data_IF_009600735240
#
_entry.id   IF_009600735240
#
_cell.length_a   1.000
_cell.length_b   1.000
_cell.length_c   1.000
_cell.angle_alpha   90.00
_cell.angle_beta   90.00
_cell.angle_gamma   90.00
#
_symmetry.space_group_name_H-M   'P 1'
#
loop_
_entity.id
_entity.type
_entity.pdbx_description
1 polymer ?
#
# COMPACT_ATOMS: atom_id res chain seq x y z
N UNK A 1 -55.48 7.40 8.32
CA UNK A 1 -56.84 7.16 7.56
C UNK A 1 -56.87 6.72 6.29
N UNK A 2 -57.02 5.21 6.39
CA UNK A 2 -58.06 4.29 6.44
C UNK A 2 -59.52 4.47 5.40
N UNK A 3 -59.36 3.61 4.30
CA UNK A 3 -60.54 3.32 3.59
C UNK A 3 -60.53 3.29 2.17
N UNK A 4 -60.25 1.78 1.88
CA UNK A 4 -61.07 0.78 1.59
C UNK A 4 -62.58 1.28 0.76
N UNK A 5 -62.79 0.96 -0.34
CA UNK A 5 -63.84 -0.04 -0.52
C UNK A 5 -63.87 -0.75 -2.16
N UNK A 6 -64.14 -1.80 -2.57
CA UNK A 6 -65.15 -2.58 -2.60
C UNK A 6 -65.17 -2.94 -3.71
N UNK A 7 -64.99 -4.50 -4.43
CA UNK A 7 -65.47 -4.83 -5.72
C UNK A 7 -66.80 -5.35 -5.26
N UNK A 8 -67.32 -5.10 -6.57
CA UNK A 8 -68.68 -5.49 -7.00
C UNK A 8 -68.75 -7.03 -8.61
N UNK A 9 -69.20 -8.48 -7.53
CA UNK A 9 -70.12 -9.54 -8.21
C UNK A 9 -69.66 -9.50 -9.67
N UNK A 10 -69.75 -10.46 -10.37
CA UNK A 10 -70.12 -11.38 -10.96
C UNK A 10 -69.51 -12.51 -11.01
N UNK A 11 -70.00 -13.65 -11.75
CA UNK A 11 -70.90 -14.53 -11.55
C UNK A 11 -70.76 -16.58 -11.66
N UNK A 12 -71.84 -17.03 -11.08
CA UNK A 12 -71.43 -18.43 -10.96
C UNK A 12 -71.66 -19.02 -12.19
N UNK A 13 -70.14 -20.09 -12.69
CA UNK A 13 -70.49 -21.18 -13.46
C UNK A 13 -69.90 -22.57 -12.85
N UNK A 14 -70.77 -23.20 -12.45
CA UNK A 14 -70.36 -24.92 -12.19
C UNK A 14 -69.22 -25.47 -12.96
N UNK A 15 -68.15 -26.15 -12.22
CA UNK A 15 -67.64 -26.92 -12.82
C UNK A 15 -66.95 -28.20 -11.30
N UNK A 16 -67.66 -29.20 -10.95
CA UNK A 16 -67.65 -29.68 -10.00
C UNK A 16 -66.82 -30.95 -10.00
N UNK A 17 -65.73 -31.00 -9.18
CA UNK A 17 -64.65 -32.05 -8.84
C UNK A 17 -62.97 -31.52 -8.98
N UNK A 18 -62.94 -30.63 -8.56
CA UNK A 18 -61.46 -30.62 -8.36
C UNK A 18 -61.30 -30.18 -6.49
N UNK A 19 -60.15 -30.69 -5.62
CA UNK A 19 -60.10 -31.03 -4.46
C UNK A 19 -59.35 -29.80 -4.17
N UNK A 20 -59.79 -28.62 -3.24
CA UNK A 20 -58.62 -27.91 -3.04
C UNK A 20 -57.58 -27.96 -2.98
N UNK A 21 -56.83 -27.72 -4.29
CA UNK A 21 -54.88 -27.44 -3.28
C UNK A 21 -54.72 -26.40 -2.20
N UNK A 22 -54.64 -27.29 -0.81
CA UNK A 22 -54.19 -26.54 0.11
C UNK A 22 -53.29 -25.64 -0.33
N UNK A 23 -53.26 -24.05 0.30
CA UNK A 23 -52.50 -23.10 0.64
C UNK A 23 -50.87 -23.90 -0.37
N UNK A 24 -50.82 -23.31 -1.63
CA UNK A 24 -49.02 -23.02 -2.21
C UNK A 24 -48.34 -22.07 -1.02
N UNK A 25 -47.46 -22.72 0.49
CA UNK A 25 -47.21 -22.39 1.21
C UNK A 25 -45.92 -21.79 0.67
N UNK A 26 -45.44 -20.96 0.03
CA UNK A 26 -44.19 -20.41 -0.66
C UNK A 26 -43.36 -20.39 1.12
N UNK A 27 -42.58 -21.82 0.99
CA UNK A 27 -41.71 -21.83 1.68
C UNK A 27 -40.42 -20.39 1.52
N UNK A 28 -40.45 -19.49 2.21
CA UNK A 28 -39.18 -18.72 1.99
C UNK A 28 -37.81 -19.71 2.64
N UNK A 29 -37.62 -20.71 1.37
CA UNK A 29 -36.15 -20.97 1.83
C UNK A 29 -35.08 -20.19 2.10
N UNK A 30 -35.25 -19.28 3.32
CA UNK A 30 -33.52 -18.52 4.08
C UNK A 30 -32.80 -19.47 4.13
N UNK A 31 -32.00 -19.76 3.21
CA UNK A 31 -31.10 -20.34 3.00
C UNK A 31 -30.08 -19.40 4.08
N UNK A 32 -30.19 -19.30 5.07
CA UNK A 32 -28.99 -18.63 5.69
C UNK A 32 -27.65 -19.36 5.27
N UNK A 33 -27.36 -19.03 4.36
CA UNK A 33 -25.98 -18.79 4.15
C UNK A 33 -24.96 -18.25 4.83
N UNK A 34 -24.75 -18.96 6.11
CA UNK A 34 -23.53 -18.44 6.97
C UNK A 34 -22.53 -18.60 6.28
N UNK A 35 -21.92 -17.31 5.62
CA UNK A 35 -20.61 -17.90 4.34
C UNK A 35 -19.58 -17.48 5.85
N UNK A 36 -19.65 -18.94 6.04
CA UNK A 36 -17.84 -18.97 6.71
C UNK A 36 -16.97 -18.41 5.74
N UNK A 37 -16.37 -17.04 6.11
CA UNK A 37 -14.84 -17.07 4.98
C UNK A 37 -13.93 -17.75 5.36
N UNK A 38 -13.24 -18.36 4.33
CA UNK A 38 -11.86 -18.91 5.16
C UNK A 38 -11.10 -17.90 5.71
N UNK A 39 -10.64 -18.31 6.48
CA UNK A 39 -9.37 -17.30 7.30
C UNK A 39 -7.94 -17.28 6.60
N UNK A 40 -7.65 -16.51 7.00
CA UNK A 40 -6.26 -15.67 5.91
C UNK A 40 -5.14 -15.81 6.56
N UNK A 41 -4.18 -16.69 6.38
CA UNK A 41 -3.03 -16.07 6.80
C UNK A 41 -1.73 -16.20 6.09
N UNK A 42 -0.42 -15.20 6.73
CA UNK A 42 0.39 -14.53 6.18
C UNK A 42 1.40 -16.38 6.47
N UNK A 43 2.30 -16.77 5.25
CA UNK A 43 3.20 -17.67 5.81
C UNK A 43 4.65 -16.81 5.36
N UNK A 44 4.86 -16.41 4.81
CA UNK A 44 6.19 -15.54 4.48
C UNK A 44 5.90 -14.41 4.10
N UNK A 45 7.11 -13.50 4.35
CA UNK A 45 6.78 -12.33 4.23
C UNK A 45 8.58 -11.77 3.79
N UNK A 46 8.78 -11.22 2.84
CA UNK A 46 9.94 -10.61 2.50
C UNK A 46 10.18 -9.22 1.34
N UNK A 47 11.16 -8.50 1.71
CA UNK A 47 11.38 -7.11 0.84
C UNK A 47 12.65 -6.96 0.40
N UNK A 48 13.12 -6.54 -0.48
CA UNK A 48 14.46 -5.96 -0.66
C UNK A 48 15.03 -4.65 -0.04
N UNK A 49 15.92 -4.49 -0.30
CA UNK A 49 16.13 -2.77 0.71
C UNK A 49 15.47 -2.20 -0.12
N UNK A 50 15.33 -0.68 -0.11
CA UNK A 50 14.88 0.32 -0.59
C UNK A 50 16.37 1.09 -1.18
N UNK A 51 16.09 0.75 -2.54
CA UNK A 51 17.33 2.04 -3.27
C UNK A 51 16.67 3.64 -3.10
N UNK A 52 17.63 4.56 -3.45
CA UNK A 52 17.47 5.56 -3.35
C UNK A 52 17.60 6.19 -4.82
N UNK A 53 16.83 7.41 -5.02
CA UNK A 53 16.13 7.49 -6.94
C UNK A 53 17.66 7.59 -7.25
N UNK A 54 18.11 6.92 -8.22
CA UNK A 54 19.07 6.93 -8.94
C UNK A 54 20.23 6.19 -8.48
N UNK A 55 19.78 5.46 -7.68
CA UNK A 55 21.14 4.95 -6.22
C UNK A 55 21.26 3.87 -6.68
N UNK A 56 21.55 3.09 -5.50
CA UNK A 56 22.00 1.49 -5.81
C UNK A 56 20.91 0.12 -6.43
N UNK A 57 20.00 0.81 -6.29
CA UNK A 57 18.89 -0.21 -7.34
C UNK A 57 18.35 0.45 -8.78
N UNK A 58 18.95 1.43 -9.18
CA UNK A 58 18.55 1.99 -10.02
C UNK A 58 18.72 1.45 -11.10
N UNK A 59 19.56 0.12 -11.69
CA UNK A 59 19.43 -0.24 -13.19
C UNK A 59 18.79 -2.16 -12.39
N UNK A 60 17.90 -2.23 -11.55
CA UNK A 60 17.61 -3.14 -11.69
C UNK A 60 15.46 -2.56 -11.95
N UNK A 61 14.98 -3.11 -12.51
CA UNK A 61 13.59 -2.88 -13.04
C UNK A 61 12.73 -3.30 -11.55
N UNK A 62 11.62 -2.45 -11.89
CA UNK A 62 10.57 -3.35 -10.68
C UNK A 62 10.34 -4.28 -10.77
N UNK A 63 10.03 -5.24 -11.43
CA UNK A 63 9.64 -6.38 -11.96
C UNK A 63 10.66 -7.67 -11.68
N UNK A 64 11.99 -6.81 -11.43
CA UNK A 64 13.19 -8.07 -11.08
C UNK A 64 13.21 -8.13 -9.49
N UNK A 65 13.05 -6.64 -8.91
CA UNK A 65 13.13 -6.42 -7.81
C UNK A 65 11.75 -7.39 -6.83
N UNK A 66 10.79 -6.83 -7.75
CA UNK A 66 9.44 -7.78 -7.27
C UNK A 66 9.70 -9.49 -7.16
N UNK A 67 10.54 -9.92 -8.32
CA UNK A 67 10.49 -11.20 -8.42
C UNK A 67 11.50 -11.59 -7.18
N UNK A 68 12.90 -10.72 -7.16
CA UNK A 68 13.09 -11.45 -5.72
C UNK A 68 12.89 -11.40 -4.36
N UNK A 69 11.95 -10.50 -4.44
CA UNK A 69 10.89 -10.59 -2.88
C UNK A 69 9.82 -11.86 -2.79
N UNK A 70 9.13 -12.11 -3.88
CA UNK A 70 8.20 -13.71 -4.25
C UNK A 70 9.27 -14.67 -4.25
N UNK A 71 10.60 -14.30 -5.09
CA UNK A 71 11.31 -16.04 -5.07
C UNK A 71 11.96 -16.44 -3.19
N UNK A 72 12.43 -15.03 -2.33
CA UNK A 72 12.48 -14.91 -1.17
C UNK A 72 11.06 -15.35 -0.18
N UNK A 73 10.17 -15.27 -0.99
CA UNK A 73 9.02 -15.42 -0.12
C UNK A 73 8.65 -17.51 -0.43
N UNK A 74 8.98 -17.41 -1.27
CA UNK A 74 8.68 -19.45 -1.72
C UNK A 74 10.07 -20.22 -0.98
N UNK A 75 11.11 -19.56 -0.99
CA UNK A 75 12.09 -19.73 -0.46
C UNK A 75 12.16 -20.18 1.34
N UNK A 76 11.58 -19.22 1.81
CA UNK A 76 11.48 -19.10 3.62
C UNK A 76 10.10 -20.08 3.90
N UNK A 77 8.71 -20.08 3.00
CA UNK A 77 7.57 -20.41 3.47
C UNK A 77 7.98 -22.63 2.92
N UNK A 78 9.61 -22.68 2.41
CA UNK A 78 9.82 -24.21 1.50
C UNK A 78 8.24 -24.74 1.15
N UNK A 79 7.84 -24.38 -0.04
CA UNK A 79 6.46 -24.53 -0.52
C UNK A 79 7.39 -24.54 -2.42
N UNK A 80 6.97 -25.75 -2.80
CA UNK A 80 6.82 -25.45 -4.64
C UNK A 80 6.38 -24.63 -5.07
N UNK A 81 6.98 -24.01 -6.29
CA UNK A 81 6.59 -22.61 -6.58
C UNK A 81 4.87 -22.90 -7.65
N UNK A 82 4.63 -24.40 -8.23
CA UNK A 82 3.74 -25.11 -9.14
C UNK A 82 1.95 -25.26 -7.95
N UNK A 83 2.31 -24.69 -6.36
CA UNK A 83 1.34 -24.71 -5.55
C UNK A 83 0.63 -22.97 -5.52
N UNK A 84 1.91 -22.03 -6.44
CA UNK A 84 1.19 -20.99 -6.42
C UNK A 84 -0.02 -20.55 -7.29
N UNK A 85 -1.16 -20.08 -7.18
CA UNK A 85 -2.03 -19.88 -7.97
C UNK A 85 -2.05 -19.23 -8.43
N UNK A 86 -2.10 -17.77 -7.89
CA UNK A 86 -2.46 -16.50 -8.41
C UNK A 86 -1.57 -15.30 -7.83
N UNK A 87 -0.87 -14.34 -8.24
CA UNK A 87 -0.45 -13.68 -8.07
C UNK A 87 -0.37 -11.94 -8.24
N UNK A 88 -1.05 -10.95 -7.19
CA UNK A 88 -1.15 -9.39 -7.44
C UNK A 88 -0.04 -8.96 -6.70
N UNK A 89 0.35 -8.22 -7.61
CA UNK A 89 1.54 -6.91 -7.19
C UNK A 89 1.20 -5.83 -7.29
N UNK A 90 1.30 -4.63 -6.77
CA UNK A 90 1.04 -3.25 -6.63
C UNK A 90 2.29 -2.65 -7.56
N UNK A 91 2.14 -1.83 -8.62
CA UNK A 91 2.98 -0.84 -9.24
C UNK A 91 2.32 0.03 -9.93
N UNK A 92 2.76 1.13 -9.72
CA UNK A 92 1.71 2.56 -9.87
C UNK A 92 2.24 3.35 -10.92
N UNK A 93 3.63 3.44 -11.38
CA UNK A 93 3.42 4.01 -12.62
C UNK A 93 4.27 2.78 -13.32
N UNK A 94 3.10 2.50 -14.45
CA UNK A 94 3.96 1.23 -14.89
C UNK A 94 4.43 1.48 -16.45
N UNK A 95 4.60 2.66 -16.89
CA UNK A 95 5.23 3.33 -17.81
C UNK A 95 6.09 2.58 -18.54
N UNK A 96 6.61 1.96 -19.61
CA UNK A 96 8.30 1.68 -20.25
C UNK A 96 8.26 0.11 -19.11
N UNK A 97 7.76 -0.16 -18.37
CA UNK A 97 7.84 -1.79 -17.38
C UNK A 97 7.20 -2.37 -18.50
N UNK A 98 7.06 -2.72 -19.55
CA UNK A 98 6.40 -3.90 -20.48
C UNK A 98 5.07 -4.35 -20.32
N UNK A 99 4.72 -5.67 -20.96
CA UNK A 99 3.34 -5.74 -20.39
C UNK A 99 3.39 -6.83 -19.49
N UNK A 100 2.78 -6.65 -18.56
CA UNK A 100 1.73 -7.57 -17.36
C UNK A 100 2.85 -7.26 -15.84
N UNK A 101 3.23 -6.75 -15.80
CA UNK A 101 4.48 -5.98 -14.48
C UNK A 101 4.36 -7.34 -13.59
N UNK A 102 3.20 -7.57 -12.85
CA UNK A 102 3.25 -8.91 -12.44
C UNK A 102 3.27 -10.11 -12.60
N UNK A 103 3.10 -10.32 -14.18
CA UNK A 103 3.30 -11.78 -14.80
C UNK A 103 4.63 -11.84 -15.05
N UNK A 104 5.26 -10.59 -15.35
CA UNK A 104 7.05 -10.91 -15.54
C UNK A 104 7.79 -11.05 -14.04
N UNK A 105 7.31 -9.89 -13.12
CA UNK A 105 7.70 -10.54 -11.50
C UNK A 105 7.62 -12.01 -11.54
N UNK A 106 6.07 -12.37 -11.55
CA UNK A 106 6.37 -14.36 -11.66
C UNK A 106 6.89 -15.29 -12.32
N UNK A 107 6.96 -14.77 -13.66
CA UNK A 107 7.67 -15.40 -14.26
C UNK A 107 9.94 -15.42 -13.59
N UNK A 108 10.13 -14.71 -13.63
CA UNK A 108 11.19 -13.98 -13.36
C UNK A 108 11.36 -14.74 -11.95
N UNK A 109 10.84 -14.67 -11.03
CA UNK A 109 10.69 -15.29 -9.58
C UNK A 109 10.64 -17.34 -10.11
N UNK A 110 10.28 -17.63 -11.24
CA UNK A 110 10.38 -19.24 -11.60
C UNK A 110 8.93 -19.64 -11.00
N UNK A 111 8.44 -18.92 -11.05
CA UNK A 111 6.66 -19.68 -10.74
C UNK A 111 6.00 -20.16 -12.24
N UNK A 112 5.49 -21.15 -12.09
CA UNK A 112 4.86 -21.36 -13.31
C UNK A 112 4.56 -20.66 -14.45
N UNK A 113 4.34 -21.11 -15.60
CA UNK A 113 3.21 -20.44 -16.71
C UNK A 113 1.93 -19.93 -16.83
N UNK A 114 1.64 -21.52 -15.70
CA UNK A 114 0.11 -21.85 -15.57
C UNK A 114 -0.43 -20.47 -14.03
N UNK A 115 0.54 -19.81 -13.63
CA UNK A 115 -0.10 -19.19 -12.74
C UNK A 115 -1.00 -17.55 -12.89
N UNK A 116 -2.08 -17.52 -11.98
CA UNK A 116 -2.31 -16.34 -12.94
C UNK A 116 -1.97 -14.80 -12.45
N UNK A 117 -1.58 -13.69 -12.91
CA UNK A 117 -1.45 -12.67 -12.51
C UNK A 117 -1.94 -11.43 -12.91
N UNK A 118 -2.42 -10.58 -11.77
CA UNK A 118 -2.50 -9.24 -11.74
C UNK A 118 -1.56 -7.86 -11.26
N UNK A 119 -1.89 -7.13 -12.26
CA UNK A 119 -1.23 -5.74 -11.16
C UNK A 119 -2.02 -5.06 -11.17
N UNK A 120 -1.76 -4.63 -9.83
CA UNK A 120 -2.62 -3.55 -8.59
C UNK A 120 -2.43 -1.91 -8.99
N UNK A 121 -3.14 -1.25 -9.04
CA UNK A 121 -3.00 0.24 -8.71
C UNK A 121 -4.01 0.82 -8.03
N UNK A 122 -3.33 1.14 -6.64
CA UNK A 122 -4.53 2.16 -6.36
C UNK A 122 -3.27 3.49 -5.34
N UNK A 123 -2.59 4.02 -6.46
CA UNK A 123 -1.24 5.26 -6.08
C UNK A 123 -0.32 4.09 -4.99
N UNK A 124 0.02 5.35 -3.90
CA UNK A 124 0.51 4.30 -2.82
C UNK A 124 0.63 3.29 -2.14
N UNK A 125 -1.24 3.09 -2.01
CA UNK A 125 -1.83 1.92 -1.42
C UNK A 125 -2.05 0.74 -2.35
N UNK A 126 -1.19 0.73 -3.48
CA UNK A 126 -1.23 -0.93 -4.30
C UNK A 126 -1.05 -1.67 -3.73
N UNK A 127 -0.02 -1.97 -3.06
CA UNK A 127 1.23 -2.77 -2.26
C UNK A 127 -0.35 -3.49 -1.11
N UNK A 128 -0.92 -2.79 -0.46
CA UNK A 128 -1.41 -3.33 0.45
C UNK A 128 -2.79 -3.99 -0.15
N UNK A 129 -3.41 -2.79 -1.01
CA UNK A 129 -4.72 -3.54 -2.14
C UNK A 129 -4.32 -4.98 -2.18
N UNK A 130 -3.12 -4.94 -2.53
CA UNK A 130 -3.11 -6.53 -3.46
C UNK A 130 -2.91 -7.56 -2.67
N UNK A 131 -2.38 -7.11 -1.62
CA UNK A 131 -3.04 -8.26 -0.08
C UNK A 131 -4.22 -8.15 0.23
N UNK A 132 -5.47 -6.96 0.27
CA UNK A 132 -6.16 -6.67 0.32
C UNK A 132 -7.33 -8.19 -0.19
N UNK A 133 -6.92 -7.62 -1.65
CA UNK A 133 -7.93 -8.38 -2.84
C UNK A 133 -7.37 -10.01 -3.13
N UNK A 134 -6.20 -10.54 -3.14
CA UNK A 134 -6.30 -11.50 -2.38
C UNK A 134 -6.39 -11.85 -1.27
N UNK A 135 -6.32 -11.76 -0.32
CA UNK A 135 -7.35 -11.99 0.67
C UNK A 135 -8.82 -12.94 0.84
N UNK A 136 -9.20 -11.38 -0.10
CA UNK A 136 -10.87 -11.63 -0.53
C UNK A 136 -10.72 -13.14 -1.77
N UNK A 137 -9.85 -13.01 -2.44
CA UNK A 137 -10.17 -14.27 -3.09
C UNK A 137 -10.16 -15.72 -2.16
N UNK A 138 -9.04 -15.71 -1.49
CA UNK A 138 -9.09 -16.63 -0.24
C UNK A 138 -10.18 -17.24 0.17
N UNK A 139 -10.82 -15.63 0.65
CA UNK A 139 -12.08 -15.73 1.97
C UNK A 139 -12.90 -15.95 1.29
N UNK A 140 -13.13 -15.89 0.04
CA UNK A 140 -14.19 -16.41 -0.63
C UNK A 140 -13.96 -18.65 -1.50
N UNK A 141 -12.98 -18.62 -1.16
CA UNK A 141 -12.29 -20.07 -1.58
C UNK A 141 -12.52 -20.13 -2.99
N UNK A 142 -11.81 -19.05 -3.88
CA UNK A 142 -11.38 -19.43 -4.90
C UNK A 142 -9.98 -19.65 -5.30
N UNK A 143 -9.08 -19.14 -4.43
CA UNK A 143 -7.52 -19.93 -4.24
C UNK A 143 -7.79 -20.68 -2.55
N UNK A 144 -6.53 -20.92 -2.84
CA UNK A 144 -5.97 -21.33 -1.85
C UNK A 144 -4.37 -21.07 -1.22
N UNK A 145 -3.67 -20.79 -1.99
CA UNK A 145 -2.11 -20.31 -2.08
C UNK A 145 -1.83 -19.17 -2.98
N UNK A 146 -2.00 -17.70 -2.46
CA UNK A 146 -1.56 -16.81 -3.54
C UNK A 146 -0.44 -15.96 -2.95
N UNK A 147 0.28 -15.27 -4.20
CA UNK A 147 1.48 -14.17 -3.61
C UNK A 147 0.93 -12.77 -3.64
N UNK A 148 0.94 -11.95 -2.84
CA UNK A 148 0.38 -10.45 -2.85
C UNK A 148 1.86 -9.45 -2.39
N UNK A 149 1.75 -8.27 -3.07
CA UNK A 149 2.40 -7.48 -2.43
C UNK A 149 2.93 -6.21 -3.60
N UNK A 150 3.87 -5.54 -3.79
CA UNK A 150 4.16 -4.26 -4.23
C UNK A 150 5.31 -4.17 -4.68
N UNK A 151 5.96 -3.44 -6.17
CA UNK A 151 6.93 -3.23 -6.63
C UNK A 151 6.88 -2.09 -6.68
N UNK A 152 8.35 -1.06 -7.11
CA UNK A 152 8.39 -0.29 -7.91
C UNK A 152 9.55 0.04 -7.87
N UNK A 153 10.02 0.79 -9.19
CA UNK A 153 11.35 1.67 -9.78
C UNK A 153 11.11 2.57 -10.09
N UNK A 154 11.11 3.44 -9.28
CA UNK A 154 10.96 5.22 -9.76
C UNK A 154 12.03 5.44 -10.68
N UNK A 155 13.44 4.86 -10.31
CA UNK A 155 14.29 5.71 -11.41
C UNK A 155 14.18 4.94 -12.74
N UNK A 156 13.63 4.18 -12.86
CA UNK A 156 13.21 3.29 -14.24
C UNK A 156 11.98 4.23 -14.90
N UNK A 157 11.19 4.96 -14.08
CA UNK A 157 10.38 5.86 -15.11
C UNK A 157 10.35 6.23 -16.00
N UNK A 158 9.70 6.40 -17.28
CA UNK A 158 10.29 6.86 -18.25
C UNK A 158 10.26 8.41 -18.13
N UNK A 159 10.53 9.48 -19.31
CA UNK A 159 9.34 10.99 -19.49
C UNK A 159 8.83 10.34 -20.97
N UNK A 160 7.54 11.13 -21.27
CA UNK A 160 6.78 10.86 -22.09
C UNK A 160 6.42 11.82 -22.93
N UNK A 161 5.56 11.54 -24.19
CA UNK A 161 5.79 12.70 -25.37
C UNK A 161 3.95 12.08 -25.76
N UNK A 162 3.23 13.04 -26.53
CA UNK A 162 2.20 12.53 -26.61
C UNK A 162 2.14 11.97 -27.83
N UNK A 163 1.02 11.13 -28.59
CA UNK A 163 1.68 10.44 -29.61
C UNK A 163 0.50 11.64 -30.54
N UNK A 164 1.12 11.86 -31.43
CA UNK A 164 0.19 12.95 -32.91
C UNK A 164 1.70 13.48 -33.17
N UNK A 165 0.91 14.58 -33.75
CA UNK A 165 1.78 15.20 -34.71
C UNK A 165 2.85 16.27 -33.82
N UNK A 166 4.36 16.46 -34.14
CA UNK A 166 5.01 17.76 -33.28
C UNK A 166 4.36 19.00 -33.52
N UNK A 167 4.20 19.52 -33.07
CA UNK A 167 3.81 20.94 -33.31
C UNK A 167 5.00 21.60 -33.14
N UNK A 168 4.59 22.87 -34.24
CA UNK A 168 5.40 23.92 -34.40
C UNK A 168 5.72 25.14 -33.30
N UNK A 169 7.28 24.67 -32.74
CA UNK A 169 8.02 25.29 -31.99
C UNK A 169 8.27 24.23 -30.80
N UNK A 170 8.35 24.84 -29.36
CA UNK A 170 8.99 23.81 -28.71
C UNK A 170 7.39 22.93 -28.26
N UNK A 171 8.16 21.94 -27.75
CA UNK A 171 7.68 20.44 -27.73
C UNK A 171 8.62 20.04 -25.61
N UNK A 172 7.09 19.87 -24.70
CA UNK A 172 7.44 19.30 -23.40
C UNK A 172 7.17 17.94 -23.32
N UNK A 173 8.55 17.44 -22.33
CA UNK A 173 8.80 15.97 -22.21
C UNK A 173 8.27 16.21 -20.76
N UNK A 174 7.11 15.44 -20.62
CA UNK A 174 6.62 15.17 -19.09
C UNK A 174 7.08 14.07 -18.11
N UNK A 175 7.15 14.35 -16.84
CA UNK A 175 8.23 13.19 -16.19
C UNK A 175 7.00 12.69 -15.60
N UNK A 176 7.09 11.07 -15.91
CA UNK A 176 6.19 10.11 -15.55
C UNK A 176 5.85 9.84 -13.92
N UNK A 177 6.77 9.94 -13.43
CA UNK A 177 6.95 10.38 -11.80
C UNK A 177 6.46 11.21 -11.20
N UNK A 178 6.23 12.34 -12.16
CA UNK A 178 5.41 13.77 -11.26
C UNK A 178 4.28 13.45 -12.08
N UNK A 179 3.75 13.08 -13.27
CA UNK A 179 2.36 12.95 -14.13
C UNK A 179 1.55 11.85 -13.19
N UNK A 180 2.35 10.60 -12.83
CA UNK A 180 1.29 9.42 -12.75
C UNK A 180 1.24 8.92 -11.38
N UNK A 181 2.50 9.71 -10.84
CA UNK A 181 2.19 9.05 -9.27
C UNK A 181 2.35 10.34 -8.45
N UNK A 182 2.68 11.46 -8.70
CA UNK A 182 2.97 12.77 -8.04
C UNK A 182 2.12 13.59 -7.85
N UNK A 183 1.21 13.93 -8.74
CA UNK A 183 0.59 15.10 -9.35
C UNK A 183 -1.28 14.89 -8.91
N UNK A 184 -1.82 15.66 -8.38
CA UNK A 184 -3.05 15.77 -7.78
C UNK A 184 -3.88 15.69 -9.20
N UNK A 185 -4.77 14.60 -9.90
CA UNK A 185 -5.29 15.09 -11.21
C UNK A 185 -6.42 16.71 -11.01
N UNK A 186 -7.36 16.62 -10.03
CA UNK A 186 -8.51 17.43 -9.65
C UNK A 186 -7.60 19.10 -9.63
N UNK A 187 -6.53 19.53 -8.46
CA UNK A 187 -5.95 20.63 -8.12
C UNK A 187 -4.94 21.04 -8.85
N UNK A 188 -4.16 19.89 -9.99
CA UNK A 188 -3.13 19.75 -10.63
C UNK A 188 -1.78 20.46 -9.62
N UNK A 189 -1.87 19.62 -8.40
CA UNK A 189 -0.38 20.31 -7.72
C UNK A 189 0.40 19.49 -7.11
N UNK A 190 0.99 19.26 -7.16
CA UNK A 190 2.03 18.09 -6.47
C UNK A 190 1.20 17.68 -4.85
N UNK A 191 1.91 16.39 -4.58
CA UNK A 191 1.67 16.08 -3.16
C UNK A 191 1.78 16.49 -2.07
N UNK A 192 3.04 17.35 -2.13
CA UNK A 192 3.27 17.87 -0.93
C UNK A 192 2.68 19.49 -0.93
N UNK A 193 1.88 19.90 -1.91
CA UNK A 193 0.91 20.87 -1.28
C UNK A 193 -0.30 20.90 -0.96
N UNK A 194 -1.25 19.54 -0.77
CA UNK A 194 -1.97 18.90 0.15
C UNK A 194 -1.58 18.32 1.41
N UNK A 195 -0.16 17.88 1.63
CA UNK A 195 0.45 18.26 2.92
C UNK A 195 0.54 19.02 3.39
N UNK A 196 1.18 20.19 2.76
CA UNK A 196 0.70 21.94 4.02
C UNK A 196 -0.16 21.90 4.15
N UNK A 197 -1.53 22.17 3.11
CA UNK A 197 -2.70 21.56 3.75
C UNK A 197 -3.22 21.05 4.78
N UNK A 198 -2.87 20.34 5.19
CA UNK A 198 -3.03 19.47 6.68
C UNK A 198 -1.93 20.07 7.39
N UNK A 199 -0.86 20.49 7.23
CA UNK A 199 -0.14 21.21 8.33
C UNK A 199 -0.72 22.21 8.67
N UNK A 200 -1.82 23.20 7.99
CA UNK A 200 -2.23 24.50 7.68
C UNK A 200 -3.34 24.01 9.20
N UNK A 201 -4.02 22.77 8.29
CA UNK A 201 -5.43 22.78 9.03
C UNK A 201 -5.31 21.74 10.23
N UNK A 202 -4.43 21.20 10.25
CA UNK A 202 -4.31 21.04 11.91
C UNK A 202 -2.89 20.92 12.84
N UNK A 203 -2.48 22.51 12.47
CA UNK A 203 -1.77 22.95 13.34
C UNK A 203 -0.26 22.76 13.78
N UNK A 204 0.50 21.90 12.24
CA UNK A 204 1.58 21.30 12.91
C UNK A 204 3.13 22.49 12.44
N UNK A 205 3.59 22.93 12.63
CA UNK A 205 4.64 23.47 12.38
C UNK A 205 5.66 23.00 12.21
N UNK A 206 6.76 23.79 10.85
CA UNK A 206 8.04 23.36 10.57
C UNK A 206 8.99 22.20 11.81
N UNK A 207 8.61 23.01 12.89
CA UNK A 207 9.64 22.46 13.99
C UNK A 207 9.04 21.20 14.23
N UNK A 208 7.61 20.73 14.33
CA UNK A 208 7.14 19.87 14.89
C UNK A 208 7.59 18.41 13.88
N UNK A 209 7.15 18.64 12.16
CA UNK A 209 7.58 17.95 11.19
C UNK A 209 8.88 17.60 11.19
N UNK A 210 10.41 18.96 11.38
CA UNK A 210 11.50 18.57 11.47
C UNK A 210 12.04 17.36 12.77
N UNK A 211 11.20 17.71 14.00
CA UNK A 211 11.90 16.79 15.20
C UNK A 211 11.31 15.53 14.62
N UNK A 212 9.89 15.36 14.14
CA UNK A 212 9.48 13.56 13.84
C UNK A 212 10.77 13.28 13.02
N UNK A 213 10.90 13.84 11.53
CA UNK A 213 11.48 13.66 10.50
C UNK A 213 12.80 12.89 11.12
N UNK A 214 13.67 13.78 12.14
CA UNK A 214 14.85 13.50 13.07
C UNK A 214 15.10 11.70 13.53
N UNK A 215 13.55 11.86 14.24
CA UNK A 215 13.33 10.99 14.95
C UNK A 215 13.21 9.71 13.88
N UNK A 216 12.16 9.84 12.96
CA UNK A 216 12.36 8.58 12.03
C UNK A 216 13.74 8.16 11.39
N UNK A 217 14.40 9.02 10.77
CA UNK A 217 15.83 8.40 10.88
C UNK A 217 16.85 8.41 12.12
N UNK A 218 16.55 8.45 13.08
CA UNK A 218 16.86 7.96 14.42
C UNK A 218 16.54 6.74 14.66
N UNK A 219 15.55 6.29 14.45
CA UNK A 219 14.84 4.90 14.77
C UNK A 219 15.20 4.09 13.70
N UNK A 220 14.86 3.98 12.68
CA UNK A 220 15.51 3.69 11.63
C UNK A 220 17.27 3.05 11.41
N UNK A 221 17.85 4.34 12.01
CA UNK A 221 19.39 3.63 12.27
C UNK A 221 19.83 2.96 13.38
N UNK A 222 18.53 3.01 14.28
CA UNK A 222 18.94 2.17 15.30
C UNK A 222 18.39 0.68 15.10
N UNK A 223 17.55 0.85 14.85
CA UNK A 223 16.37 -0.33 13.69
C UNK A 223 17.60 -1.47 13.10
N UNK A 224 18.53 -0.76 12.47
CA UNK A 224 19.38 -1.55 11.32
C UNK A 224 20.61 -1.93 12.34
N UNK A 225 21.11 -1.27 13.08
CA UNK A 225 22.07 -1.47 14.01
C UNK A 225 21.44 -2.44 15.13
N UNK A 226 20.55 -2.86 15.38
CA UNK A 226 19.91 -3.70 16.04
C UNK A 226 19.19 -4.95 15.42
N UNK A 227 19.60 -4.75 14.09
CA UNK A 227 19.25 -5.87 13.25
C UNK A 227 17.68 -6.27 13.22
N UNK A 228 16.69 -5.48 12.90
CA UNK A 228 15.51 -5.87 13.48
C UNK A 228 15.11 -5.91 11.80
N UNK A 229 15.56 -5.37 10.37
CA UNK A 229 15.23 -5.49 9.51
C UNK A 229 15.85 -6.68 8.59
N UNK A 230 16.32 -7.46 9.77
CA UNK A 230 17.23 -8.87 9.01
C UNK A 230 16.61 -10.00 8.47
N UNK A 231 15.06 -10.19 8.98
CA UNK A 231 14.09 -10.91 8.84
C UNK A 231 13.47 -10.88 7.94
N UNK A 232 13.04 -9.66 7.48
CA UNK A 232 12.48 -9.01 6.26
C UNK A 232 13.28 -8.97 5.25
N UNK A 233 14.39 -8.72 5.01
CA UNK A 233 15.65 -8.28 3.77
C UNK A 233 15.77 -9.61 3.07
N UNK A 234 15.85 -9.25 1.55
CA UNK A 234 16.21 -9.91 0.79
C UNK A 234 17.15 -9.94 0.21
N UNK A 235 18.67 -9.65 -0.04
CA UNK A 235 19.79 -8.79 -0.64
C UNK A 235 19.34 -8.77 -1.81
N UNK A 236 19.50 -7.85 -2.97
CA UNK A 236 19.44 -8.11 -4.22
C UNK A 236 20.78 -7.54 -5.06
N UNK A 237 21.35 -8.43 -5.82
CA UNK A 237 22.26 -8.90 -7.34
C UNK A 237 22.50 -7.90 -7.91
N UNK A 238 23.13 -6.65 -8.06
CA UNK A 238 23.30 -5.32 -9.40
C UNK A 238 24.02 -5.81 -10.12
N UNK A 239 24.14 -6.00 -10.65
CA UNK A 239 25.40 -6.19 -12.24
C UNK A 239 25.67 -4.54 -12.46
N UNK A 240 27.10 -4.93 -12.11
CA UNK A 240 27.98 -3.31 -12.63
C UNK A 240 28.72 -3.58 -13.99
N UNK A 241 29.43 -2.82 -14.22
CA UNK A 241 30.48 -2.90 -15.32
C UNK A 241 31.60 -3.34 -14.60
N UNK A 242 31.78 -2.66 -13.02
CA UNK A 242 32.90 -3.78 -12.43
C UNK A 242 32.61 -5.03 -11.58
N UNK A 243 31.63 -5.85 -12.25
CA UNK A 243 31.07 -7.03 -11.33
C UNK A 243 29.60 -6.86 -10.91
N UNK A 244 29.40 -7.75 -10.27
CA UNK A 244 28.32 -7.92 -9.38
C UNK A 244 28.49 -7.28 -7.83
N UNK A 245 27.04 -6.46 -7.42
CA UNK A 245 27.53 -6.23 -6.06
C UNK A 245 25.88 -6.67 -5.58
N UNK A 246 26.50 -6.60 -4.35
CA UNK A 246 24.91 -7.40 -3.32
C UNK A 246 24.75 -6.07 -2.17
N UNK A 247 23.09 -5.62 -2.90
CA UNK A 247 22.98 -4.53 -1.64
C UNK A 247 22.17 -5.23 -0.77
N UNK A 248 22.49 -4.95 0.36
CA UNK A 248 21.92 -5.92 1.44
C UNK A 248 21.41 -5.03 2.40
N UNK A 249 21.47 -3.70 2.18
CA UNK A 249 21.05 -2.62 3.18
C UNK A 249 19.95 -1.27 3.00
N UNK A 250 19.06 -0.82 3.21
CA UNK A 250 18.86 0.14 3.19
C UNK A 250 19.33 1.70 2.37
N UNK A 251 18.97 2.43 1.31
CA UNK A 251 20.13 3.20 1.38
C UNK A 251 20.06 4.89 1.67
N UNK A 252 18.33 5.32 1.91
CA UNK A 252 18.47 6.27 2.24
C UNK A 252 18.33 6.76 3.45
N UNK A 253 18.46 6.29 4.57
CA UNK A 253 18.52 6.59 6.14
C UNK A 253 20.37 7.06 6.28
N UNK A 254 20.72 6.72 5.35
CA UNK A 254 21.93 6.84 5.38
C UNK A 254 22.76 8.35 5.32
N UNK A 255 21.47 9.08 4.55
CA UNK A 255 21.64 10.08 3.62
C UNK A 255 20.80 11.52 4.02
N UNK A 256 21.60 11.90 5.14
CA UNK A 256 20.32 12.72 6.48
C UNK A 256 22.13 13.24 6.64
N UNK A 257 21.13 14.45 7.13
CA UNK A 257 22.50 16.02 7.44
C UNK A 257 21.47 16.79 8.36
N UNK A 258 21.43 16.42 9.68
CA UNK A 258 20.76 16.96 11.32
C UNK A 258 20.75 18.61 11.14
N UNK A 259 21.87 19.04 10.73
CA UNK A 259 21.79 20.44 11.03
C UNK A 259 21.82 21.24 9.82
N UNK A 260 21.95 20.74 8.41
CA UNK A 260 21.48 21.29 7.53
C UNK A 260 19.99 21.11 7.42
N UNK A 261 19.48 20.14 8.12
CA UNK A 261 17.86 20.06 8.20
C UNK A 261 17.34 21.34 8.48
N UNK A 262 17.43 21.92 9.60
CA UNK A 262 17.27 22.97 10.10
C UNK A 262 17.21 23.84 9.54
N UNK A 263 18.07 24.39 8.16
CA UNK A 263 17.87 25.39 7.02
C UNK A 263 17.77 25.01 5.45
N UNK A 264 16.94 23.67 5.63
CA UNK A 264 16.57 23.41 4.20
C UNK A 264 15.23 24.49 4.14
N UNK A 265 15.21 25.02 2.84
CA UNK A 265 14.03 25.44 2.33
C UNK A 265 12.87 24.50 2.23
N UNK A 266 12.04 25.44 2.27
CA UNK A 266 10.36 24.64 1.88
C UNK A 266 10.44 24.53 0.56
N UNK A 267 9.43 23.19 -0.22
CA UNK A 267 10.28 22.89 -1.83
C UNK A 267 8.89 22.69 -2.22
N UNK A 268 7.56 22.89 -1.78
CA UNK A 268 6.85 22.69 -2.50
C UNK A 268 5.47 24.26 -2.34
N UNK A 269 5.50 25.29 -1.68
CA UNK A 269 4.60 26.81 -1.94
C UNK A 269 6.15 27.69 -2.31
N UNK A 270 5.06 28.03 -3.39
CA UNK A 270 5.54 29.22 -4.32
C UNK A 270 4.30 29.61 -5.12
N UNK A 271 4.07 30.63 -5.67
CA UNK A 271 3.13 31.22 -6.65
C UNK A 271 4.03 30.65 -7.88
N UNK A 272 3.44 29.59 -9.09
CA UNK A 272 3.69 29.33 -10.00
C UNK A 272 4.61 27.75 -10.32
N UNK A 273 3.99 27.72 -12.14
CA UNK A 273 4.54 26.07 -12.02
C UNK A 273 5.71 25.33 -11.60
N UNK A 274 5.86 24.44 -10.59
CA UNK A 274 6.86 24.09 -10.11
C UNK A 274 7.13 23.02 -11.04
N UNK A 275 8.73 23.05 -10.84
CA UNK A 275 9.91 22.13 -11.14
C UNK A 275 10.88 22.10 -9.65
N UNK A 276 11.51 20.87 -9.50
CA UNK A 276 12.40 20.84 -8.34
C UNK A 276 13.94 21.91 -8.92
N UNK A 277 13.92 22.46 -9.79
CA UNK A 277 15.20 23.09 -10.30
C UNK A 277 14.81 24.88 -9.75
N UNK A 278 13.78 25.37 -9.50
CA UNK A 278 13.26 26.58 -9.31
C UNK A 278 12.77 27.06 -8.02
N UNK A 279 13.04 26.55 -7.13
CA UNK A 279 12.76 26.95 -5.63
C UNK A 279 13.48 27.77 -5.24
N UNK A 280 13.77 29.12 -6.22
CA UNK A 280 14.49 29.89 -5.38
C UNK A 280 14.52 31.37 -5.09
N UNK A 281 13.06 31.57 -4.77
CA UNK A 281 12.36 32.35 -3.93
C UNK A 281 10.94 31.98 -3.05
N UNK A 282 10.61 32.52 -1.92
CA UNK A 282 10.12 31.75 -0.86
C UNK A 282 8.62 32.30 -0.77
N UNK A 283 7.91 31.85 -0.10
CA UNK A 283 6.71 32.35 0.63
C UNK A 283 6.71 31.85 2.13
N UNK A 284 7.30 32.77 2.72
CA UNK A 284 7.56 32.11 4.66
C UNK A 284 6.70 31.09 5.02
N UNK A 285 5.74 30.48 4.49
CA UNK A 285 5.01 29.91 5.48
C UNK A 285 4.36 28.26 5.52
N UNK A 286 5.50 27.87 4.50
CA UNK A 286 5.39 26.78 4.03
C UNK A 286 6.42 25.33 5.08
N UNK A 287 6.53 24.62 5.20
CA UNK A 287 6.75 23.58 6.27
C UNK A 287 7.24 22.08 5.50
N UNK A 288 6.73 22.17 4.61
CA UNK A 288 7.44 20.34 4.22
C UNK A 288 8.40 20.87 3.45
N UNK A 289 9.77 19.99 3.37
CA UNK A 289 10.75 20.18 2.95
C UNK A 289 11.35 18.93 2.88
N UNK A 290 12.56 18.72 2.18
CA UNK A 290 13.16 17.55 1.66
C UNK A 290 13.13 16.44 2.76
N UNK A 291 13.45 17.29 3.93
CA UNK A 291 13.90 16.24 4.88
C UNK A 291 13.30 15.40 5.49
N UNK A 292 11.82 16.16 5.72
CA UNK A 292 10.60 16.04 6.65
C UNK A 292 9.65 15.11 5.12
N UNK A 293 9.66 15.22 4.35
CA UNK A 293 8.74 14.38 3.08
C UNK A 293 9.73 12.98 3.12
N UNK A 294 9.16 11.91 2.27
CA UNK A 294 9.51 10.73 1.80
C UNK A 294 10.19 11.42 0.51
N UNK A 295 11.00 10.04 0.19
CA UNK A 295 11.65 10.46 -1.38
C UNK A 295 11.17 9.11 -2.11
N UNK A 296 12.00 10.13 -3.72
CA UNK A 296 11.80 8.90 -4.64
C UNK A 296 12.63 7.65 -4.14
N UNK A 297 12.43 6.61 -4.60
CA UNK A 297 13.29 5.00 -4.13
C UNK A 297 12.38 4.03 -5.14
N UNK A 298 13.77 3.02 -4.85
CA UNK A 298 13.01 1.83 -5.77
C UNK A 298 13.13 0.92 -4.56
N UNK A 299 12.34 -0.64 -5.13
CA UNK A 299 11.73 -1.97 -4.28
C UNK A 299 11.07 -2.37 -4.29
N UNK A 300 10.53 -3.84 -3.60
CA UNK A 300 9.88 -4.31 -3.57
C UNK A 300 9.37 -5.23 -2.43
N UNK A 301 8.12 -5.29 -2.11
CA UNK A 301 7.68 -6.39 -0.84
C UNK A 301 6.93 -7.53 -1.31
N UNK A 302 6.91 -8.36 -0.80
CA UNK A 302 6.03 -9.18 -1.06
C UNK A 302 5.49 -10.49 0.19
N UNK A 303 4.05 -11.02 0.07
CA UNK A 303 4.02 -11.86 1.42
C UNK A 303 3.25 -13.43 0.43
N UNK A 304 3.23 -14.35 1.05
CA UNK A 304 3.07 -15.48 0.68
C UNK A 304 1.40 -15.56 1.83
N UNK A 305 0.03 -15.54 0.86
CA UNK A 305 -0.68 -15.70 1.47
C UNK A 305 -1.50 -17.17 1.61
N UNK A 306 -1.64 -18.17 2.84
CA UNK A 306 -2.86 -19.02 2.51
C UNK A 306 -4.08 -19.00 2.99
N UNK A 307 -5.11 -19.68 2.68
CA UNK A 307 -5.86 -19.98 3.46
C UNK A 307 -5.23 -20.86 4.89
N UNK A 308 -6.26 -20.55 6.02
CA UNK A 308 -5.03 -21.49 7.51
C UNK A 308 -5.32 -22.96 7.49
N UNK A 309 -6.17 -23.32 6.34
CA UNK A 309 -6.87 -25.02 6.15
C UNK A 309 -5.68 -25.52 5.10
N UNK A 310 -5.34 -24.58 4.26
CA UNK A 310 -3.98 -24.98 3.04
C UNK A 310 -2.51 -24.86 4.18
N UNK A 311 -2.46 -23.79 4.70
CA UNK A 311 -1.14 -23.67 5.68
C UNK A 311 -1.03 -24.90 6.06
N UNK A 312 -2.34 -25.66 7.20
CA UNK A 312 -2.18 -26.82 7.85
C UNK A 312 -1.63 -27.83 7.23
N UNK A 313 -2.29 -28.07 5.72
CA UNK A 313 -2.11 -29.69 4.91
C UNK A 313 -0.31 -29.32 4.40
N UNK A 314 0.07 -28.03 4.56
CA UNK A 314 1.23 -27.99 3.51
C UNK A 314 2.56 -27.72 4.95
N UNK A 315 1.65 -28.37 5.88
CA UNK A 315 2.72 -28.05 7.53
C UNK A 315 3.36 -26.64 7.85
N UNK A 316 2.87 -25.63 6.91
CA UNK A 316 3.41 -24.60 6.79
C UNK A 316 3.17 -23.94 8.46
N UNK A 317 3.70 -23.39 9.24
CA UNK A 317 3.68 -22.06 10.45
C UNK A 317 3.43 -21.09 9.90
N UNK A 318 2.37 -20.63 10.09
CA UNK A 318 1.93 -18.87 9.75
C UNK A 318 2.74 -18.06 10.82
N UNK A 319 3.23 -16.42 10.07
CA UNK A 319 3.37 -15.81 10.86
C UNK A 319 2.73 -14.92 11.37
N UNK A 320 1.79 -14.51 10.71
CA UNK A 320 0.36 -13.80 10.89
C UNK A 320 -1.25 -13.70 10.42
N UNK A 321 -1.95 -13.76 10.89
CA UNK A 321 -3.08 -13.57 10.59
C UNK A 321 -3.95 -12.55 10.14
N UNK A 322 -4.62 -12.11 8.96
CA UNK A 322 -4.80 -10.97 8.47
C UNK A 322 -6.45 -11.34 9.27
N UNK A 323 -6.90 -10.31 10.08
CA UNK A 323 -8.27 -10.18 10.89
C UNK A 323 -9.36 -9.24 10.21
N UNK A 324 -9.10 -8.11 9.65
CA UNK A 324 -9.81 -7.31 8.97
C UNK A 324 -8.94 -7.01 7.52
N UNK A 325 -9.40 -5.69 7.18
CA UNK A 325 -8.99 -4.99 6.47
C UNK A 325 -10.45 -3.94 5.38
N UNK A 326 -9.93 -2.11 5.32
CA UNK A 326 -11.09 -1.27 5.13
C UNK A 326 -9.90 -0.28 3.84
N UNK A 327 -10.90 -0.25 2.82
CA UNK A 327 -10.57 1.73 2.53
C UNK A 327 -11.25 2.44 2.88
N UNK A 328 -11.01 3.36 2.68
CA UNK A 328 -11.92 4.77 3.09
C UNK A 328 -11.19 5.81 1.58
N UNK A 329 -12.10 6.95 2.00
CA UNK A 329 -11.88 8.24 1.06
C UNK A 329 -12.43 9.54 1.74
N UNK A 330 -11.48 10.74 1.21
CA UNK A 330 -11.83 11.93 1.75
C UNK A 330 -11.66 12.67 0.14
N UNK A 331 -12.09 13.82 -0.09
CA UNK A 331 -11.40 14.67 -0.74
C UNK A 331 -9.79 14.94 -0.89
N UNK A 332 -9.69 15.06 -2.96
CA UNK A 332 -8.19 14.92 -3.36
C UNK A 332 -6.87 14.72 -2.66
N UNK A 333 -7.51 16.19 -2.27
CA UNK A 333 -6.62 17.46 -1.68
C UNK A 333 -6.82 16.89 0.29
N UNK A 334 -7.03 16.19 0.84
CA UNK A 334 -7.29 15.80 2.37
C UNK A 334 -6.66 14.13 2.13
N UNK A 335 -5.97 13.67 1.30
CA UNK A 335 -5.27 12.20 1.13
C UNK A 335 -4.74 11.88 2.76
N UNK A 336 -3.64 12.89 2.92
CA UNK A 336 -3.13 12.83 4.07
C UNK A 336 -3.57 12.39 5.40
N UNK A 337 -5.48 12.53 5.51
CA UNK A 337 -5.96 12.46 6.77
C UNK A 337 -6.85 11.21 6.66
N UNK A 338 -6.89 11.00 5.43
CA UNK A 338 -8.02 9.32 5.03
C UNK A 338 -7.47 8.20 5.65
N UNK A 339 -6.28 7.78 6.22
CA UNK A 339 -5.82 6.84 6.97
C UNK A 339 -6.92 7.22 8.65
N UNK A 340 -7.23 8.03 8.92
CA UNK A 340 -8.00 8.45 10.02
C UNK A 340 -9.41 7.69 9.95
N UNK A 341 -9.68 7.83 8.80
CA UNK A 341 -10.86 7.40 8.17
C UNK A 341 -11.54 6.07 7.96
N UNK A 342 -9.81 5.44 7.35
CA UNK A 342 -9.96 3.92 6.97
C UNK A 342 -9.75 3.12 8.50
N UNK A 343 -8.91 3.71 9.38
CA UNK A 343 -8.56 2.88 10.81
C UNK A 343 -9.64 2.76 11.78
N UNK A 344 -10.57 4.33 11.61
CA UNK A 344 -11.65 3.51 13.01
C UNK A 344 -12.34 2.07 12.05
N UNK A 345 -12.91 2.46 10.70
CA UNK A 345 -13.72 1.30 9.85
C UNK A 345 -13.57 0.12 10.18
N UNK A 346 -11.55 -0.07 9.76
CA UNK A 346 -11.00 -1.94 10.09
C UNK A 346 -11.26 -2.30 11.62
N UNK A 347 -10.99 -1.09 12.72
CA UNK A 347 -11.08 -1.62 14.22
C UNK A 347 -12.23 -2.25 14.60
N UNK A 348 -13.63 -1.17 13.67
CA UNK A 348 -15.04 -1.79 14.01
C UNK A 348 -15.04 -3.05 13.10
N UNK A 349 -14.92 -3.61 11.91
CA UNK A 349 -14.76 -4.70 11.22
C UNK A 349 -13.98 -6.02 12.12
N UNK A 350 -12.91 -5.52 12.97
CA UNK A 350 -11.94 -6.44 13.54
C UNK A 350 -12.74 -6.18 14.89
N UNK A 351 -13.47 -5.95 15.16
CA UNK A 351 -13.82 -5.97 16.63
C UNK A 351 -12.69 -5.71 17.82
N UNK A 352 -11.74 -4.83 17.52
CA UNK A 352 -10.56 -4.57 18.64
C UNK A 352 -10.55 -3.53 18.48
N UNK A 353 -10.72 -2.82 19.87
CA UNK A 353 -10.46 -2.02 20.83
C UNK A 353 -8.71 -1.21 20.09
N UNK A 354 -8.92 -0.18 20.16
CA UNK A 354 -7.43 0.79 19.98
C UNK A 354 -6.20 0.35 21.04
N UNK A 355 -6.86 0.03 22.16
CA UNK A 355 -5.70 0.07 23.45
C UNK A 355 -5.33 -1.43 23.41
N UNK A 356 -5.67 -2.01 22.33
CA UNK A 356 -5.04 -3.65 22.08
C UNK A 356 -4.14 -3.79 20.70
N UNK A 357 -3.92 -2.20 20.02
CA UNK A 357 -2.95 -2.45 19.14
C UNK A 357 -1.46 -2.13 19.38
N UNK A 358 -0.86 -3.15 19.75
CA UNK A 358 0.49 -3.01 20.12
C UNK A 358 1.47 -2.18 19.17
N UNK A 359 1.36 -2.23 18.06
CA UNK A 359 1.96 -1.36 16.61
C UNK A 359 1.38 -0.83 15.83
N UNK A 360 1.26 0.52 15.53
CA UNK A 360 1.34 1.26 14.50
C UNK A 360 1.91 1.35 12.98
N UNK A 361 1.67 1.11 12.08
CA UNK A 361 2.47 1.60 11.29
C UNK A 361 1.77 2.68 10.18
N UNK A 362 1.67 3.42 10.33
CA UNK A 362 1.61 4.43 8.92
C UNK A 362 2.39 4.92 8.16
N UNK A 363 2.01 4.82 6.78
CA UNK A 363 2.90 5.37 5.88
C UNK A 363 3.56 6.83 6.06
N UNK A 364 4.71 7.25 6.48
CA UNK A 364 5.51 8.37 6.67
C UNK A 364 5.07 9.29 5.21
N UNK A 365 4.32 9.38 4.24
CA UNK A 365 5.20 9.94 2.71
C UNK A 365 5.32 11.72 3.14
N UNK A 366 4.32 11.95 4.21
CA UNK A 366 5.18 13.18 4.89
C UNK A 366 5.17 13.09 6.11
N UNK A 367 6.31 13.76 6.80
CA UNK A 367 6.02 13.48 8.57
C UNK A 367 4.76 13.97 8.85
N UNK A 368 3.71 15.14 8.22
CA UNK A 368 2.88 15.76 8.64
C UNK A 368 1.63 14.48 8.40
N UNK A 369 1.75 13.75 7.66
CA UNK A 369 0.72 12.13 7.66
C UNK A 369 0.74 11.68 8.93
N UNK A 370 1.66 10.96 9.14
CA UNK A 370 2.41 10.45 10.21
C UNK A 370 1.25 11.12 11.51
N UNK A 371 2.14 12.26 11.73
CA UNK A 371 1.72 13.44 12.75
C UNK A 371 0.02 13.31 12.92
N UNK A 372 -0.76 13.81 11.89
CA UNK A 372 -1.87 14.03 11.90
C UNK A 372 -2.61 12.92 12.11
N UNK A 373 -2.27 11.87 11.53
CA UNK A 373 -2.97 10.38 12.04
C UNK A 373 -2.97 10.28 13.11
N UNK A 374 -1.77 10.03 13.84
CA UNK A 374 -1.82 9.97 15.47
C UNK A 374 -2.47 10.91 16.29
N UNK A 375 -2.19 12.08 15.85
CA UNK A 375 -2.88 13.18 16.64
C UNK A 375 -4.77 12.65 16.42
N UNK A 376 -4.89 12.12 15.02
CA UNK A 376 -6.95 12.42 15.14
C UNK A 376 -7.40 10.66 15.46
N UNK A 377 -6.32 9.60 15.82
CA UNK A 377 -6.77 8.60 16.16
C UNK A 377 -6.24 8.39 17.47
N UNK A 378 -5.84 9.12 17.93
CA UNK A 378 -5.30 9.21 19.41
C UNK A 378 -4.01 8.30 20.00
N UNK A 379 -3.20 7.78 18.51
CA UNK A 379 -2.23 7.18 19.06
C UNK A 379 -0.73 7.62 19.68
N UNK A 380 -0.18 7.08 20.42
CA UNK A 380 0.97 7.65 21.21
C UNK A 380 2.23 7.33 20.32
N UNK A 381 3.43 8.70 20.59
CA UNK A 381 4.48 8.41 19.65
C UNK A 381 5.18 7.08 19.81
N UNK A 382 4.82 6.63 20.90
CA UNK A 382 6.36 5.29 21.45
C UNK A 382 5.63 4.02 20.43
N UNK A 383 4.25 4.24 19.59
CA UNK A 383 3.82 3.05 19.38
C UNK A 383 3.51 3.32 18.11
N UNK A 384 3.70 4.48 17.52
CA UNK A 384 4.03 4.45 16.05
C UNK A 384 5.50 4.60 15.34
N UNK A 385 5.15 3.70 14.13
CA UNK A 385 6.42 3.65 13.57
C UNK A 385 7.65 3.64 14.12
N UNK A 386 7.44 2.77 15.10
CA UNK A 386 8.65 2.17 16.28
C UNK A 386 10.00 1.97 15.86
N UNK A 387 10.53 1.49 14.44
CA UNK A 387 11.22 1.47 13.93
C UNK A 387 11.66 2.20 12.91
N UNK A 388 10.79 3.98 12.70
CA UNK A 388 10.90 4.51 11.59
C UNK A 388 10.20 4.12 10.47
N UNK A 389 10.14 4.93 9.27
CA UNK A 389 9.09 5.07 8.46
C UNK A 389 9.52 5.33 7.06
N UNK A 390 8.80 5.73 6.28
CA UNK A 390 9.21 6.21 4.72
C UNK A 390 9.95 7.66 4.38
N UNK A 391 9.48 8.50 6.01
CA UNK A 391 10.24 9.64 5.67
C UNK A 391 12.01 9.18 5.71
N UNK A 392 12.76 8.25 6.23
CA UNK A 392 13.95 8.08 6.39
C UNK A 392 14.42 6.72 5.57
N UNK A 393 13.56 5.58 5.38
CA UNK A 393 14.01 4.74 4.74
C UNK A 393 13.56 4.91 3.43
N UNK A 394 13.01 6.00 2.54
CA UNK A 394 12.14 5.99 1.23
C UNK A 394 10.70 5.19 0.92
N UNK A 395 10.61 5.98 0.04
CA UNK A 395 9.14 5.41 -0.57
C UNK A 395 9.05 5.17 -2.00
N UNK A 396 8.58 3.97 -2.15
CA UNK A 396 8.49 2.84 -3.53
C UNK A 396 7.23 2.66 -3.41
N UNK A 397 6.39 4.25 -4.33
CA UNK A 397 4.92 4.04 -3.96
C UNK A 397 4.53 2.79 -4.12
N UNK A 398 4.49 2.07 -5.23
CA UNK A 398 3.73 0.49 -5.39
C UNK A 398 3.84 -0.43 -4.16
N UNK A 399 5.14 0.00 -3.50
CA UNK A 399 5.62 -1.60 -2.98
C UNK A 399 5.37 -1.23 -1.38
N UNK A 400 5.38 0.71 -1.28
CA UNK A 400 5.42 1.08 0.38
C UNK A 400 3.88 0.11 1.13
N UNK A 401 2.97 0.35 0.72
CA UNK A 401 1.90 -0.70 1.62
C UNK A 401 2.06 -1.67 1.66
N UNK A 402 2.76 -2.80 0.89
CA UNK A 402 3.31 -4.17 1.42
C UNK A 402 4.20 -4.41 2.37
N UNK A 403 5.71 -2.98 2.56
CA UNK A 403 6.37 -3.28 3.25
C UNK A 403 5.72 -2.96 4.37
N UNK A 404 4.71 -2.43 5.07
CA UNK A 404 4.15 -2.03 6.52
C UNK A 404 3.73 -3.38 6.19
N UNK A 405 2.94 -4.09 6.03
CA UNK A 405 2.31 -5.92 5.90
C UNK A 405 3.37 -6.67 6.49
N UNK A 406 4.96 -6.53 5.66
CA UNK A 406 6.27 -7.27 5.95
C UNK A 406 6.34 -6.77 7.32
N UNK A 407 6.61 -5.62 7.53
CA UNK A 407 7.19 -5.58 8.65
C UNK A 407 6.15 -5.48 10.03
N UNK A 408 5.23 -5.53 10.37
CA UNK A 408 4.30 -6.00 11.37
C UNK A 408 4.38 -7.37 11.32
N UNK A 409 4.62 -8.28 10.11
CA UNK A 409 4.55 -9.95 10.57
C UNK A 409 5.89 -10.49 10.85
N UNK A 410 7.55 -9.36 10.80
CA UNK A 410 8.40 -9.62 11.72
C UNK A 410 8.32 -8.93 13.11
N UNK A 411 7.70 -7.90 13.38
CA UNK A 411 7.96 -7.25 14.07
C UNK A 411 7.01 -7.46 15.71
N UNK A 412 5.77 -7.18 15.63
CA UNK A 412 4.69 -8.20 16.53
C UNK A 412 5.51 -9.35 16.99
N UNK A 413 5.23 -9.83 18.51
CA UNK A 413 5.00 -10.67 19.52
C UNK A 413 3.49 -11.60 18.82
N UNK A 414 4.17 -12.87 19.67
CA UNK A 414 2.58 -14.34 19.61
C UNK A 414 1.65 -13.27 20.43
N UNK A 415 0.39 -13.63 19.54
CA UNK A 415 -0.45 -12.74 20.03
C UNK A 415 -0.68 -11.20 19.90
N UNK A 416 0.16 -10.24 19.95
CA UNK A 416 -0.16 -9.10 19.81
C UNK A 416 -0.99 -8.34 18.11
N UNK A 417 -1.65 -7.37 18.56
CA UNK A 417 -2.24 -6.94 17.23
C UNK A 417 -1.52 -5.65 16.57
N UNK A 418 -1.50 -5.45 15.11
CA UNK A 418 -0.58 -4.53 14.60
C UNK A 418 -1.99 -3.97 13.74
N UNK A 419 -1.69 -2.72 13.39
CA UNK A 419 -2.46 -1.93 12.38
C UNK A 419 -1.39 -1.15 11.10
N UNK A 420 -1.72 -1.35 10.19
CA UNK A 420 -0.97 -0.78 8.82
C UNK A 420 -1.82 0.38 8.43
N UNK A 421 -1.54 1.67 7.78
CA UNK A 421 -2.29 2.35 6.89
C UNK A 421 -1.53 3.28 6.33
N UNK A 422 -2.05 3.47 4.89
CA UNK A 422 -1.57 4.09 4.07
C UNK A 422 -2.49 4.93 3.46
N UNK A 423 -1.91 6.15 3.24
CA UNK A 423 -2.66 7.26 1.89
C UNK A 423 -2.41 6.84 0.72
N UNK A 424 -3.09 7.44 -0.10
CA UNK A 424 -2.86 7.38 -1.42
C UNK A 424 -3.46 8.75 -2.05
N UNK A 425 -2.44 8.76 -3.31
CA UNK A 425 -3.32 9.96 -3.92
C UNK A 425 -4.27 10.13 -4.49
N UNK A 426 -5.13 11.30 -4.95
CA UNK A 426 -6.60 11.42 -5.20
C UNK A 426 -7.63 10.52 -3.75
N UNK A 427 -7.20 10.81 -2.56
CA UNK A 427 -7.69 11.38 -1.49
C UNK A 427 -8.02 10.08 -0.60
N UNK A 428 -7.34 9.08 -1.53
CA UNK A 428 -8.12 7.28 -0.85
C UNK A 428 -6.77 7.06 0.45
N UNK A 429 -7.58 5.98 1.17
CA UNK A 429 -6.40 5.21 1.98
C UNK A 429 -6.78 3.74 1.93
N UNK A 430 -5.93 2.97 2.44
CA UNK A 430 -5.93 1.52 3.07
C UNK A 430 -5.64 1.06 4.52
#
# INVERSE_FOLDING_TARGET
>A
MISRLRVSTLSRLLCSNCAPISSVTYQHRSASTNSNLNEVVIVSAARTPIGSFRGSLASVSATKLGATAIKACLERAKIPANRIQEVYMGNVVQAGTGQAPARQASIYAGLPQETICTTVNKVCASGMKAIMIASQSLMCGHQDIMIAGGMESMSNVPYYLARGDTPYGNIQLEDGIAKDGLTDVYDRVPMGLCAEKTAKNEKFSRADQDAYAKQSYERVAKAWKEGKFNAEIVPVTVTTKKGEILVKEDEEYKKVDFEKMKTLRTVFQKDGTITAANASKINDDGTITAANASKINDGAAACLLMTRRAAEELGCKPLARIVAFADAAAAPMDFSTAPALAIPKLLKLANVHKNDIAMWEINEAFSVVALANGKLIGISNDKLNIHGGGVALGHPIGMSGARLVVHLCHSLKPGEKGVAGICNGGGGAS
#
